data_IF_524142071595
#
_entry.id   IF_524142071595
#
_cell.length_a   1.000
_cell.length_b   1.000
_cell.length_c   1.000
_cell.angle_alpha   90.00
_cell.angle_beta   90.00
_cell.angle_gamma   90.00
#
_symmetry.space_group_name_H-M   'P 1'
#
loop_
_entity.id
_entity.type
_entity.pdbx_description
1 polymer ?
#
# COMPACT_ATOMS: atom_id res chain seq x y z
N UNK A 1 -0.52 2.39 -30.34
CA UNK A 1 -0.97 1.99 -28.84
C UNK A 1 -0.27 2.89 -27.84
N UNK A 2 -1.40 4.00 -27.34
CA UNK A 2 -0.56 5.06 -26.07
C UNK A 2 -0.21 4.58 -25.18
N UNK A 3 0.66 5.00 -24.43
CA UNK A 3 1.55 4.18 -22.95
C UNK A 3 -0.10 4.68 -22.23
N UNK A 4 -0.28 5.71 -22.15
CA UNK A 4 -1.24 5.99 -21.14
C UNK A 4 -2.45 5.37 -20.91
N UNK A 5 -3.08 4.29 -22.33
CA UNK A 5 -4.30 3.56 -22.19
C UNK A 5 -3.96 2.58 -20.92
N UNK A 6 -2.49 2.27 -20.19
CA UNK A 6 -2.14 1.06 -19.49
C UNK A 6 -2.72 1.34 -18.35
N UNK A 7 -2.60 3.25 -17.94
CA UNK A 7 -2.97 3.84 -16.84
C UNK A 7 -3.98 4.80 -16.06
N UNK A 8 -4.39 4.50 -15.02
CA UNK A 8 -5.45 5.59 -14.69
C UNK A 8 -4.68 6.62 -13.23
N UNK A 9 -5.10 7.59 -13.77
CA UNK A 9 -4.10 8.99 -13.18
C UNK A 9 -5.52 9.52 -12.44
N UNK A 10 -5.11 8.94 -11.09
CA UNK A 10 -5.90 9.87 -10.18
C UNK A 10 -5.84 10.57 -9.60
N UNK A 11 -4.66 11.26 -9.46
CA UNK A 11 -4.35 12.44 -9.23
C UNK A 11 -2.70 12.41 -9.41
N UNK A 12 -1.85 14.11 -9.78
CA UNK A 12 -0.60 14.46 -10.23
C UNK A 12 0.55 13.37 -9.54
N UNK A 13 -0.08 12.70 -8.07
CA UNK A 13 0.72 12.11 -7.17
C UNK A 13 0.34 11.08 -6.94
N UNK A 14 -0.54 10.13 -7.86
CA UNK A 14 -1.02 9.03 -7.85
C UNK A 14 -1.70 8.23 -9.31
N UNK A 15 -0.65 7.67 -9.77
CA UNK A 15 -0.69 6.56 -11.28
C UNK A 15 -0.84 5.70 -10.55
N UNK A 16 -1.87 4.57 -11.19
CA UNK A 16 -2.42 2.81 -10.96
C UNK A 16 -2.43 2.75 -12.61
N UNK A 17 -1.72 1.52 -12.66
CA UNK A 17 -1.98 0.39 -13.48
C UNK A 17 -3.59 -0.01 -13.86
N UNK A 18 -4.37 0.08 -14.88
CA UNK A 18 -5.19 0.19 -15.00
C UNK A 18 -5.82 -0.97 -15.15
N UNK A 19 -7.04 -1.39 -14.30
CA UNK A 19 -8.25 -2.26 -13.95
C UNK A 19 -7.24 -2.85 -12.37
N UNK A 20 -6.32 -1.98 -11.53
CA UNK A 20 -5.85 -2.98 -10.52
C UNK A 20 -5.51 -1.68 -9.51
N UNK A 21 -5.42 -2.01 -8.09
CA UNK A 21 -4.95 -1.15 -7.51
C UNK A 21 -3.43 -0.78 -7.29
N UNK A 22 -2.71 -1.55 -7.94
CA UNK A 22 -0.79 -1.53 -8.02
C UNK A 22 -0.78 0.23 -8.39
N UNK A 23 -0.26 1.08 -7.43
CA UNK A 23 0.73 1.88 -8.27
C UNK A 23 1.55 1.83 -8.91
N UNK A 24 2.55 2.40 -9.64
CA UNK A 24 3.40 2.30 -10.89
C UNK A 24 4.68 2.39 -10.15
N UNK A 25 4.20 2.94 -9.29
CA UNK A 25 5.89 3.23 -8.39
C UNK A 25 6.26 1.72 -7.82
N UNK A 26 5.32 1.01 -7.12
CA UNK A 26 5.39 -0.62 -6.99
C UNK A 26 6.22 -1.33 -7.84
N UNK A 27 6.08 -1.36 -9.44
CA UNK A 27 6.71 -1.92 -10.48
C UNK A 27 8.26 -1.20 -10.55
N UNK A 28 8.14 0.30 -10.15
CA UNK A 28 9.66 0.57 -10.39
C UNK A 28 10.67 0.46 -9.05
N UNK A 29 9.82 0.21 -8.32
CA UNK A 29 10.53 -0.01 -7.10
C UNK A 29 11.67 -1.21 -7.13
N UNK A 30 10.68 -2.08 -8.14
CA UNK A 30 11.04 -3.46 -8.01
C UNK A 30 12.59 -3.49 -9.53
N UNK A 31 11.96 -3.01 -10.51
CA UNK A 31 12.98 -2.72 -11.75
C UNK A 31 14.41 -1.78 -11.43
N UNK A 32 13.86 -0.61 -10.43
CA UNK A 32 14.85 0.21 -10.33
C UNK A 32 15.99 0.28 -9.20
N UNK A 33 15.23 -0.69 -7.96
CA UNK A 33 16.41 -1.34 -6.87
C UNK A 33 16.23 -2.32 -6.74
N UNK A 34 15.47 -3.45 -7.11
CA UNK A 34 16.04 -4.76 -7.10
C UNK A 34 16.59 -5.41 -8.28
N UNK A 35 16.82 -4.56 -9.45
CA UNK A 35 17.13 -4.85 -10.84
C UNK A 35 17.11 -5.90 -11.49
N UNK A 36 15.33 -6.14 -11.12
CA UNK A 36 14.75 -7.40 -11.71
C UNK A 36 13.84 -6.99 -13.00
N UNK A 37 14.38 -8.33 -13.63
CA UNK A 37 13.26 -7.94 -15.23
C UNK A 37 12.11 -8.18 -14.96
N UNK A 38 11.46 -7.43 -15.90
CA UNK A 38 10.12 -7.56 -16.18
C UNK A 38 8.84 -9.00 -15.75
N UNK A 39 9.74 -10.23 -16.33
CA UNK A 39 9.72 -11.45 -16.09
C UNK A 39 9.58 -11.51 -14.79
N UNK A 40 10.53 -11.32 -13.97
CA UNK A 40 10.53 -11.65 -12.51
C UNK A 40 10.34 -10.72 -11.75
N UNK A 41 9.47 -9.62 -12.62
CA UNK A 41 8.62 -8.47 -11.15
C UNK A 41 7.10 -9.30 -11.47
N UNK A 42 6.34 -9.77 -12.51
CA UNK A 42 5.41 -9.89 -13.01
C UNK A 42 4.54 -10.81 -12.09
N UNK A 43 5.77 -12.27 -11.51
CA UNK A 43 4.75 -13.28 -10.45
C UNK A 43 4.42 -12.39 -9.68
N UNK A 44 5.23 -11.26 -8.96
CA UNK A 44 4.95 -10.91 -7.39
C UNK A 44 3.43 -9.73 -7.40
N UNK A 45 3.30 -9.91 -8.32
CA UNK A 45 1.69 -9.08 -8.55
C UNK A 45 0.59 -9.93 -9.43
N UNK A 46 -0.25 -10.21 -8.22
CA UNK A 46 -1.35 -11.33 -8.87
C UNK A 46 -2.23 -10.79 -9.60
N UNK A 47 -2.64 -9.19 -10.05
CA UNK A 47 -3.74 -8.39 -10.92
C UNK A 47 -3.09 -7.71 -12.20
N UNK A 48 -1.15 -7.77 -12.16
CA UNK A 48 -0.89 -6.78 -13.24
C UNK A 48 -0.70 -8.23 -14.46
N UNK A 49 -0.43 -7.80 -15.29
CA UNK A 49 0.27 -8.58 -16.64
C UNK A 49 1.24 -8.29 -16.74
N UNK A 50 2.22 -9.00 -17.68
CA UNK A 50 3.58 -9.07 -17.88
C UNK A 50 3.56 -7.58 -19.13
N UNK A 51 2.57 -7.51 -19.89
CA UNK A 51 2.33 -6.31 -20.68
C UNK A 51 2.38 -5.40 -19.91
N UNK A 52 1.25 -5.06 -18.58
CA UNK A 52 1.53 -3.63 -18.09
C UNK A 52 2.78 -3.48 -17.32
N UNK A 53 3.74 -4.29 -16.97
CA UNK A 53 4.64 -4.19 -16.29
C UNK A 53 6.10 -3.58 -17.29
N UNK A 54 6.01 -4.34 -18.45
CA UNK A 54 6.57 -3.34 -19.64
C UNK A 54 6.34 -2.15 -19.93
N UNK A 55 5.09 -2.04 -20.13
CA UNK A 55 4.37 -0.70 -20.66
C UNK A 55 4.86 0.64 -19.17
N UNK A 56 4.20 -0.29 -17.86
CA UNK A 56 4.88 0.61 -16.66
C UNK A 56 6.77 0.70 -17.30
N UNK A 57 7.59 0.06 -17.61
CA UNK A 57 8.92 0.35 -17.31
C UNK A 57 9.22 1.11 -18.96
N UNK A 58 8.38 1.20 -19.55
CA UNK A 58 8.56 1.76 -20.97
C UNK A 58 8.22 3.46 -20.54
N UNK A 59 6.73 3.63 -20.08
CA UNK A 59 6.89 4.85 -19.61
C UNK A 59 7.56 5.61 -18.48
N UNK A 60 8.17 4.75 -18.07
CA UNK A 60 9.22 5.36 -16.96
C UNK A 60 10.65 6.13 -17.62
N UNK A 61 11.17 5.21 -18.77
CA UNK A 61 11.98 4.88 -19.41
C UNK A 61 11.49 6.45 -20.95
N UNK A 62 10.47 6.65 -21.20
CA UNK A 62 10.15 7.85 -22.09
C UNK A 62 10.05 9.32 -21.04
N UNK A 63 9.60 9.00 -19.96
CA UNK A 63 9.40 9.89 -19.26
C UNK A 63 9.97 10.31 -17.80
N UNK A 64 11.30 9.76 -17.88
CA UNK A 64 12.45 9.61 -17.08
C UNK A 64 12.70 10.58 -16.06
N UNK A 65 12.77 11.92 -16.78
CA UNK A 65 12.67 13.01 -15.51
C UNK A 65 11.51 13.28 -14.55
N UNK A 66 10.16 13.63 -15.10
CA UNK A 66 8.96 13.55 -14.28
C UNK A 66 8.37 12.15 -13.69
N UNK A 67 8.79 10.93 -13.78
CA UNK A 67 8.57 10.42 -13.21
C UNK A 67 9.37 9.68 -12.56
N UNK A 68 10.41 10.05 -12.19
CA UNK A 68 11.86 9.91 -11.28
C UNK A 68 11.52 10.87 -10.59
N UNK A 69 11.08 12.19 -10.68
CA UNK A 69 10.88 12.71 -9.39
C UNK A 69 9.45 12.34 -8.85
N UNK A 70 8.36 12.24 -9.48
CA UNK A 70 7.65 11.64 -8.77
C UNK A 70 7.57 10.31 -7.93
N UNK A 71 8.66 9.33 -8.63
CA UNK A 71 9.13 7.96 -7.84
C UNK A 71 9.92 8.06 -6.47
N UNK A 72 10.76 9.61 -6.79
CA UNK A 72 11.35 9.67 -5.48
C UNK A 72 11.24 10.88 -4.53
N UNK A 73 9.68 11.55 -4.47
CA UNK A 73 8.51 12.27 -4.03
C UNK A 73 8.17 11.39 -3.38
N UNK A 74 7.28 9.87 -3.47
CA UNK A 74 6.85 8.65 -3.21
C UNK A 74 7.78 8.29 -2.30
N UNK A 75 9.28 7.72 -2.76
CA UNK A 75 9.83 7.24 -1.85
C UNK A 75 9.81 7.93 -0.59
N UNK A 76 10.52 9.22 -0.65
CA UNK A 76 10.61 10.09 0.72
C UNK A 76 9.52 10.37 1.77
N UNK A 77 8.41 10.18 0.95
CA UNK A 77 7.22 10.22 1.52
C UNK A 77 6.50 9.01 2.34
N UNK A 78 7.12 7.92 1.66
CA UNK A 78 6.73 6.70 2.42
C UNK A 78 8.09 6.21 3.43
N UNK A 79 8.83 7.03 3.35
CA UNK A 79 10.45 6.98 4.30
C UNK A 79 9.85 7.54 5.89
N UNK A 80 9.05 9.17 5.56
CA UNK A 80 8.71 9.41 6.26
C UNK A 80 7.47 9.07 7.37
N UNK A 81 6.71 8.63 6.70
CA UNK A 81 5.71 7.94 7.01
C UNK A 81 5.66 6.79 7.84
N UNK A 82 6.50 5.70 7.44
CA UNK A 82 7.24 4.64 8.56
C UNK A 82 8.10 4.76 9.71
N UNK A 83 8.49 6.54 9.42
CA UNK A 83 9.23 6.80 10.99
C UNK A 83 7.91 7.57 11.79
N UNK A 84 7.12 7.81 11.24
CA UNK A 84 6.08 8.59 11.61
C UNK A 84 5.08 7.40 12.63
N UNK A 85 5.10 6.46 11.69
CA UNK A 85 4.09 4.79 12.35
C UNK A 85 5.10 4.61 13.62
N UNK A 86 6.46 4.48 13.33
CA UNK A 86 7.01 3.67 14.55
C UNK A 86 7.29 4.88 15.54
N UNK A 87 7.35 6.16 15.69
CA UNK A 87 7.07 7.31 16.89
C UNK A 87 5.68 7.06 17.28
N UNK A 88 5.03 6.84 16.31
CA UNK A 88 3.33 6.92 17.25
C UNK A 88 2.53 5.90 16.58
N UNK A 89 2.83 4.78 17.02
CA UNK A 89 2.55 3.44 16.67
C UNK A 89 0.96 3.68 16.79
N UNK A 90 0.19 2.94 15.59
CA UNK A 90 -1.58 3.02 16.07
C UNK A 90 -1.76 2.12 17.34
N UNK A 91 -2.98 2.35 17.99
CA UNK A 91 -3.90 1.71 18.88
C UNK A 91 -3.50 0.34 19.31
N UNK A 92 -3.79 0.00 17.43
CA UNK A 92 -4.05 -2.11 17.49
C UNK A 92 -2.81 -2.29 17.06
N UNK A 93 -1.68 -1.19 16.98
CA UNK A 93 -0.64 -1.97 16.57
C UNK A 93 0.50 -2.10 17.87
N UNK A 94 -0.24 -1.07 18.46
CA UNK A 94 0.71 -0.86 20.43
C UNK A 94 -0.68 -2.50 21.39
N UNK A 95 -1.25 -2.50 21.05
CA UNK A 95 -2.46 -3.71 21.70
C UNK A 95 -1.58 -4.79 21.07
N UNK A 96 -1.41 -5.33 19.97
CA UNK A 96 -0.76 -6.17 19.32
C UNK A 96 0.25 -6.71 19.85
N UNK A 97 1.52 -5.62 19.98
CA UNK A 97 2.96 -5.96 20.45
C UNK A 97 3.13 -6.26 21.92
N UNK A 98 2.13 -5.60 22.74
CA UNK A 98 1.99 -6.09 24.29
C UNK A 98 1.51 -7.75 24.34
N UNK A 99 0.69 -7.38 23.40
CA UNK A 99 -0.43 -9.23 23.21
C UNK A 99 0.76 -10.21 23.22
N UNK A 100 1.77 -9.91 21.58
CA UNK A 100 3.08 -10.92 21.39
C UNK A 100 3.74 -10.90 23.02
N UNK A 101 4.43 -9.69 23.27
CA UNK A 101 5.34 -9.86 24.62
C UNK A 101 4.61 -10.58 25.38
N UNK A 102 2.90 -10.36 25.89
CA UNK A 102 2.81 -11.34 27.21
C UNK A 102 2.50 -12.86 26.74
N UNK A 103 1.98 -13.22 25.68
CA UNK A 103 1.94 -14.54 24.95
C UNK A 103 2.52 -15.25 24.32
N UNK A 104 3.67 -14.50 23.67
CA UNK A 104 4.68 -15.23 22.16
C UNK A 104 3.93 -15.29 21.15
N UNK A 105 3.91 -15.57 20.56
CA UNK A 105 3.41 -16.19 18.73
C UNK A 105 2.52 -17.52 18.70
N UNK A 106 2.58 -18.08 19.77
CA UNK A 106 1.73 -19.18 19.31
C UNK A 106 0.20 -19.41 19.05
N UNK A 107 0.02 -19.93 17.68
CA UNK A 107 -1.43 -19.99 17.91
C UNK A 107 -2.27 -20.73 18.64
N UNK A 108 -1.99 -21.69 19.62
CA UNK A 108 -2.06 -22.59 20.74
C UNK A 108 -2.77 -21.35 21.70
N UNK A 109 -1.63 -21.11 22.25
CA UNK A 109 -1.51 -19.96 23.47
C UNK A 109 -2.75 -19.10 23.15
N UNK A 110 -3.25 -18.35 21.92
CA UNK A 110 -3.90 -17.13 21.86
C UNK A 110 -5.77 -18.78 21.41
N UNK A 111 -5.58 -19.24 21.22
CA UNK A 111 -6.97 -20.85 20.77
C UNK A 111 -7.01 -20.69 22.63
N UNK A 112 -6.40 -20.78 23.78
CA UNK A 112 -6.57 -21.16 25.16
C UNK A 112 -7.41 -19.47 26.09
N UNK A 113 -6.49 -18.53 24.89
CA UNK A 113 -6.53 -17.51 26.00
C UNK A 113 -8.39 -16.79 25.28
N UNK A 114 -8.37 -17.25 24.20
CA UNK A 114 -9.96 -16.63 23.88
C UNK A 114 -10.57 -17.46 24.55
N UNK A 115 -10.51 -19.22 24.28
CA UNK A 115 -11.61 -19.72 24.98
C UNK A 115 -12.34 -19.63 26.68
N UNK A 116 -10.56 -18.83 27.21
CA UNK A 116 -11.19 -18.31 29.09
C UNK A 116 -11.65 -17.17 28.95
N UNK A 117 -11.55 -16.19 27.77
CA UNK A 117 -12.33 -15.36 27.98
C UNK A 117 -11.65 -14.26 28.16
N UNK A 118 -10.01 -14.07 28.53
CA UNK A 118 -9.25 -13.20 27.92
C UNK A 118 -8.87 -12.26 27.26
N UNK A 119 -8.78 -12.57 26.10
CA UNK A 119 -8.47 -12.18 24.66
C UNK A 119 -10.26 -11.76 24.28
N UNK A 120 -10.37 -10.42 24.13
CA UNK A 120 -11.76 -10.33 23.47
C UNK A 120 -12.18 -10.73 22.27
N UNK A 121 -13.65 -11.47 22.33
CA UNK A 121 -13.87 -11.68 21.07
C UNK A 121 -13.64 -10.58 19.86
N UNK A 122 -13.57 -11.29 18.73
CA UNK A 122 -13.63 -10.65 17.43
C UNK A 122 -14.74 -9.82 17.15
N UNK A 123 -14.86 -8.74 18.05
CA UNK A 123 -16.07 -7.77 17.20
C UNK A 123 -15.61 -7.68 15.83
N UNK A 124 -16.76 -8.02 14.87
CA UNK A 124 -17.14 -8.13 13.43
C UNK A 124 -16.70 -6.37 13.33
N UNK A 125 -16.00 -6.22 12.35
CA UNK A 125 -15.60 -4.53 11.67
C UNK A 125 -17.07 -4.47 11.09
N UNK A 126 -18.14 -4.52 11.41
CA UNK A 126 -19.25 -4.18 10.49
C UNK A 126 -20.07 -3.06 11.30
N UNK A 127 -19.66 -1.70 10.65
CA UNK A 127 -19.88 -0.52 11.47
C UNK A 127 -18.76 0.38 11.75
N UNK A 128 -17.67 0.90 10.90
CA UNK A 128 -17.76 2.31 10.72
C UNK A 128 -17.62 2.88 9.29
N UNK A 129 -18.58 3.09 9.25
CA UNK A 129 -18.75 3.89 7.99
C UNK A 129 -20.45 4.61 7.93
N UNK A 130 -20.56 5.33 9.10
CA UNK A 130 -21.27 6.62 9.11
C UNK A 130 -20.42 7.88 10.60
N UNK A 131 -19.49 8.37 10.27
CA UNK A 131 -20.03 9.84 10.20
C UNK A 131 -18.79 10.04 9.42
N UNK A 132 -18.51 11.23 8.40
CA UNK A 132 -19.13 12.52 8.41
C UNK A 132 -19.21 12.71 6.80
N UNK A 133 -20.85 12.71 6.90
CA UNK A 133 -21.02 14.21 5.34
C UNK A 133 -21.47 15.00 6.19
N UNK A 134 -21.20 16.21 5.22
CA UNK A 134 -21.65 17.74 5.46
C UNK A 134 -20.73 18.52 6.42
N UNK A 135 -20.39 19.45 6.31
CA UNK A 135 -20.32 20.62 5.07
C UNK A 135 -19.29 21.41 5.26
N UNK A 136 -19.09 21.94 3.92
CA UNK A 136 -19.38 23.32 3.65
C UNK A 136 -18.94 23.63 2.36
N UNK A 137 -19.74 23.85 0.72
CA UNK A 137 -19.01 24.83 0.00
C UNK A 137 -19.47 26.38 0.46
N UNK A 138 -18.33 27.16 0.43
CA UNK A 138 -18.64 28.53 0.44
C UNK A 138 -17.89 29.25 -0.31
N UNK A 139 -18.34 30.10 -1.37
CA UNK A 139 -17.57 31.14 -2.39
C UNK A 139 -16.69 32.11 -1.26
N UNK A 140 -15.54 32.21 -1.92
CA UNK A 140 -14.82 33.99 -1.66
C UNK A 140 -14.02 33.76 -2.47
#
# INVERSE_FOLDING_TARGET
>A
MKLEDYFDFLAPDDIRIKGTRVGIESILYEYIHRKLSPEEIEPKFRTVTLEQVYATILYYLHNRESVGKYFADWLEWSHQQRQAQEMNPPPGVIRLRERIAKYGRDPEVYKVLRAKGILGSRKSTTGVTKTSQDDSLSDG
#
